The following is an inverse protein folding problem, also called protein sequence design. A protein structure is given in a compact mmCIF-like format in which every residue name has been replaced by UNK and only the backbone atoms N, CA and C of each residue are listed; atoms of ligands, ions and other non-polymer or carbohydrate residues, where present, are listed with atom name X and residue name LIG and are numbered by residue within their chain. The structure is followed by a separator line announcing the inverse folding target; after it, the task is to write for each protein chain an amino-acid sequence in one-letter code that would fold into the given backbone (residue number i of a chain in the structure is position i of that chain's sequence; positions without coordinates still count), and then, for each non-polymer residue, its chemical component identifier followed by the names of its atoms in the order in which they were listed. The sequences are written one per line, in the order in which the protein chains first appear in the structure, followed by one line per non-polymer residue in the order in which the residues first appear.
data_IF_762614369970
#
_entry.id   IF_762614369970
#
_cell.length_a   1.000
_cell.length_b   1.000
_cell.length_c   1.000
_cell.angle_alpha   90.00
_cell.angle_beta   90.00
_cell.angle_gamma   90.00
#
_symmetry.space_group_name_H-M   'P 1'
#
loop_
_entity.id
_entity.type
_entity.pdbx_description
1 polymer ?
#
# COMPACT_ATOMS: atom_id res chain seq x y z
N UNK A 1 -29.63 -17.29 5.55
CA UNK A 1 -28.71 -16.27 4.92
C UNK A 1 -29.49 -14.87 4.51
N UNK A 2 -30.71 -14.75 4.82
CA UNK A 2 -31.20 -13.40 4.12
C UNK A 2 -31.31 -12.36 5.39
N UNK A 3 -30.11 -12.34 6.29
CA UNK A 3 -29.87 -11.06 7.37
C UNK A 3 -28.90 -10.16 7.06
N UNK A 4 -27.93 -10.68 5.69
CA UNK A 4 -26.51 -9.64 5.59
C UNK A 4 -26.99 -8.46 4.62
N UNK A 5 -27.90 -7.91 4.19
CA UNK A 5 -28.37 -7.03 3.47
C UNK A 5 -28.48 -5.21 3.88
N UNK A 6 -27.46 -5.12 3.88
CA UNK A 6 -27.04 -3.28 4.54
C UNK A 6 -28.21 -2.57 4.22
N UNK A 7 -29.31 -2.07 5.00
CA UNK A 7 -29.89 -1.14 4.82
C UNK A 7 -29.46 0.47 4.19
N UNK A 8 -30.27 0.73 3.25
CA UNK A 8 -29.89 2.40 3.17
C UNK A 8 -29.88 3.00 4.21
N UNK A 9 -30.53 2.87 5.21
CA UNK A 9 -30.88 3.53 6.34
C UNK A 9 -29.47 3.43 7.24
N UNK A 10 -28.74 2.18 7.23
CA UNK A 10 -27.78 1.92 7.85
C UNK A 10 -26.18 2.62 7.17
N UNK A 11 -26.34 2.85 5.61
CA UNK A 11 -25.21 3.47 5.00
C UNK A 11 -25.44 4.86 5.27
N UNK A 12 -26.91 5.61 5.76
CA UNK A 12 -26.74 7.01 6.28
C UNK A 12 -26.18 7.32 7.35
N UNK A 13 -27.05 6.65 8.57
CA UNK A 13 -26.08 6.78 9.50
C UNK A 13 -24.76 6.15 9.70
N UNK A 14 -23.84 5.17 9.07
CA UNK A 14 -22.86 5.38 8.82
C UNK A 14 -21.71 6.46 8.49
N UNK A 15 -22.73 7.07 7.22
CA UNK A 15 -22.14 8.27 7.23
C UNK A 15 -22.05 9.34 7.62
N UNK A 16 -23.67 9.78 8.73
CA UNK A 16 -23.33 10.76 9.83
C UNK A 16 -21.85 10.42 10.61
N UNK A 17 -21.13 9.56 11.44
CA UNK A 17 -20.39 9.32 11.68
C UNK A 17 -19.02 10.55 11.23
N UNK A 18 -19.07 9.72 9.54
CA UNK A 18 -17.69 10.79 8.94
C UNK A 18 -18.22 12.29 9.11
N UNK A 19 -19.12 12.74 8.83
CA UNK A 19 -20.06 13.92 10.25
C UNK A 19 -19.52 14.49 10.96
N UNK A 20 -19.59 13.84 11.80
CA UNK A 20 -19.09 13.97 13.43
C UNK A 20 -17.47 14.56 12.98
N UNK A 21 -16.96 13.50 12.31
CA UNK A 21 -15.46 13.87 12.54
C UNK A 21 -15.18 14.75 11.79
N UNK A 22 -15.93 15.47 10.52
CA UNK A 22 -15.43 16.40 10.09
C UNK A 22 -15.89 17.38 11.00
N UNK A 23 -16.97 17.20 11.59
CA UNK A 23 -17.32 17.99 12.53
C UNK A 23 -16.02 18.84 13.62
N UNK A 24 -15.99 18.16 14.38
CA UNK A 24 -14.69 17.56 15.03
C UNK A 24 -13.37 18.17 14.29
N UNK A 25 -13.23 18.09 13.05
CA UNK A 25 -12.04 18.53 12.61
C UNK A 25 -12.05 20.22 11.79
N UNK A 26 -12.76 20.52 12.18
CA UNK A 26 -13.42 21.93 11.78
C UNK A 26 -13.33 22.56 13.14
N UNK A 27 -13.96 21.78 14.34
CA UNK A 27 -13.73 22.80 15.72
C UNK A 27 -12.43 22.96 15.94
N UNK A 28 -11.57 21.70 15.79
CA UNK A 28 -10.22 21.45 16.10
C UNK A 28 -9.23 22.33 14.73
N UNK A 29 -9.70 23.03 13.85
CA UNK A 29 -9.27 23.47 12.88
C UNK A 29 -7.66 22.74 12.29
N UNK A 30 -8.08 21.71 11.91
CA UNK A 30 -7.00 20.66 11.65
C UNK A 30 -6.82 20.74 10.63
N UNK A 31 -7.80 21.50 9.34
CA UNK A 31 -7.59 21.70 8.25
C UNK A 31 -7.64 20.48 7.29
N UNK A 32 -8.60 19.43 7.59
CA UNK A 32 -8.74 18.21 6.68
C UNK A 32 -9.92 17.91 6.54
N UNK A 33 -10.97 19.14 6.87
CA UNK A 33 -12.65 18.97 6.46
C UNK A 33 -12.30 18.82 4.74
N UNK A 34 -11.80 19.27 4.03
CA UNK A 34 -11.69 19.67 2.78
C UNK A 34 -11.44 18.14 2.13
N UNK A 35 -10.61 17.73 2.62
CA UNK A 35 -9.50 16.37 1.92
C UNK A 35 -10.76 15.03 2.37
N UNK A 36 -10.96 14.86 3.55
CA UNK A 36 -11.71 14.18 4.47
C UNK A 36 -13.52 14.19 2.89
N UNK A 37 -13.96 15.34 3.26
CA UNK A 37 -14.97 15.08 2.40
C UNK A 37 -14.63 14.79 0.87
N UNK A 38 -14.18 15.20 -0.47
CA UNK A 38 -13.48 14.56 -1.13
C UNK A 38 -13.05 13.08 -1.07
N UNK A 39 -12.13 12.77 -0.46
CA UNK A 39 -12.00 11.26 -0.13
C UNK A 39 -12.98 10.47 0.02
N UNK A 40 -14.18 11.15 0.70
CA UNK A 40 -15.07 10.14 1.11
C UNK A 40 -16.52 10.17 -0.43
N UNK A 41 -16.58 11.15 -0.89
CA UNK A 41 -17.43 11.50 -2.17
C UNK A 41 -16.69 10.16 -3.24
N UNK A 42 -15.13 10.71 -3.67
CA UNK A 42 -14.38 10.06 -4.23
C UNK A 42 -14.59 8.14 -4.30
N UNK A 43 -14.22 7.66 -2.64
CA UNK A 43 -14.00 6.29 -2.45
C UNK A 43 -15.95 6.09 -2.94
N UNK A 44 -17.00 6.54 -2.32
CA UNK A 44 -18.10 6.16 -3.05
C UNK A 44 -18.72 5.97 -4.35
N UNK A 45 -18.07 6.86 -5.77
CA UNK A 45 -17.49 6.56 -6.41
C UNK A 45 -17.33 5.39 -7.29
N UNK A 46 -15.84 5.21 -6.56
CA UNK A 46 -14.64 4.60 -7.44
C UNK A 46 -15.30 2.79 -6.63
N UNK A 47 -15.72 2.91 -5.60
CA UNK A 47 -16.25 1.61 -5.35
C UNK A 47 -17.52 1.45 -6.03
N UNK A 48 -18.53 2.33 -6.43
CA UNK A 48 -19.65 2.03 -7.32
C UNK A 48 -19.15 1.24 -8.85
N UNK A 49 -17.72 2.53 -9.11
CA UNK A 49 -17.60 2.18 -10.69
C UNK A 49 -16.59 0.54 -10.53
N UNK A 50 -15.52 0.69 -9.96
CA UNK A 50 -14.94 -0.89 -9.69
C UNK A 50 -15.73 -1.84 -9.21
N UNK A 51 -17.41 -1.65 -8.83
CA UNK A 51 -17.84 -3.33 -8.62
C UNK A 51 -18.73 -3.23 -9.79
N UNK A 52 -19.33 -2.21 -10.68
CA UNK A 52 -19.53 -2.73 -11.95
C UNK A 52 -18.41 -3.52 -13.23
N UNK A 53 -17.32 -2.69 -13.14
CA UNK A 53 -15.90 -3.43 -13.38
C UNK A 53 -15.59 -4.37 -13.73
N UNK A 54 -15.58 -4.84 -11.91
CA UNK A 54 -14.83 -6.23 -11.46
C UNK A 54 -16.39 -6.97 -11.74
N UNK A 55 -17.40 -6.80 -11.76
CA UNK A 55 -18.78 -7.88 -12.27
C UNK A 55 -18.49 -8.02 -13.51
N UNK A 56 -17.89 -7.40 -14.56
CA UNK A 56 -18.05 -7.33 -15.89
C UNK A 56 -16.59 -8.40 -16.50
N UNK A 57 -15.56 -8.31 -15.85
CA UNK A 57 -14.12 -9.12 -15.88
C UNK A 57 -14.37 -10.24 -15.32
N UNK A 58 -14.89 -10.63 -14.58
CA UNK A 58 -14.94 -11.94 -13.70
C UNK A 58 -16.42 -12.36 -14.82
N UNK A 59 -17.28 -11.92 -15.45
CA UNK A 59 -18.13 -12.68 -16.46
C UNK A 59 -17.09 -12.77 -17.57
N UNK A 60 -16.26 -11.94 -18.30
CA UNK A 60 -16.16 -12.39 -19.44
C UNK A 60 -14.51 -13.48 -18.92
N UNK A 61 -14.24 -13.71 -17.99
CA UNK A 61 -12.58 -14.80 -17.55
C UNK A 61 -11.79 -14.69 -18.77
N UNK A 62 -11.45 -13.70 -18.85
CA UNK A 62 -10.28 -13.45 -19.78
C UNK A 62 -9.17 -13.02 -19.15
N UNK A 63 -7.96 -14.07 -19.94
CA UNK A 63 -6.09 -13.58 -19.07
C UNK A 63 -5.92 -12.10 -19.02
N UNK A 64 -6.43 -11.71 -20.29
CA UNK A 64 -6.12 -10.62 -20.86
C UNK A 64 -6.50 -9.27 -20.16
N UNK A 65 -7.85 -9.44 -19.93
CA UNK A 65 -8.51 -8.10 -18.85
C UNK A 65 -7.99 -8.46 -16.87
N UNK A 66 -7.39 -9.45 -16.77
CA UNK A 66 -6.69 -9.64 -15.74
C UNK A 66 -5.29 -8.88 -15.51
N UNK A 67 -4.67 -9.25 -16.59
CA UNK A 67 -3.54 -8.59 -17.16
C UNK A 67 -3.35 -7.13 -16.80
N UNK A 68 -4.54 -6.70 -17.63
CA UNK A 68 -4.44 -5.02 -17.87
C UNK A 68 -5.16 -4.46 -16.26
N UNK A 69 -5.99 -5.30 -16.01
CA UNK A 69 -6.30 -4.92 -14.59
C UNK A 69 -5.70 -4.69 -13.17
N UNK A 70 -4.48 -6.03 -13.50
CA UNK A 70 -2.89 -5.67 -12.66
C UNK A 70 -2.75 -4.51 -12.45
N UNK A 71 -1.76 -4.67 -14.21
CA UNK A 71 -1.14 -3.24 -14.34
C UNK A 71 -1.81 -1.66 -13.98
N UNK A 72 -3.18 -1.66 -13.99
CA UNK A 72 -4.04 -0.52 -13.94
C UNK A 72 -3.67 -0.13 -12.00
N UNK A 73 -3.92 -1.68 -11.44
CA UNK A 73 -3.19 -1.20 -10.07
C UNK A 73 -2.15 -0.56 -9.67
N UNK A 74 -0.99 -1.63 -9.92
CA UNK A 74 -0.25 -0.94 -9.67
C UNK A 74 0.09 0.31 -10.41
N UNK A 75 0.22 0.96 -11.53
CA UNK A 75 0.28 2.13 -11.89
C UNK A 75 -0.42 3.02 -10.84
N UNK A 76 -1.73 2.99 -10.40
CA UNK A 76 -2.25 3.46 -9.79
C UNK A 76 -1.82 3.78 -8.12
N UNK A 77 -1.09 2.78 -7.67
CA UNK A 77 -0.68 2.36 -6.56
C UNK A 77 1.02 3.43 -6.52
N UNK A 78 1.44 3.08 -7.42
CA UNK A 78 2.90 3.60 -7.27
C UNK A 78 2.50 5.15 -7.90
N UNK A 79 1.22 5.91 -8.30
CA UNK A 79 0.91 7.31 -8.54
C UNK A 79 0.97 7.95 -7.10
N UNK A 80 -0.15 7.01 -6.41
CA UNK A 80 -0.41 7.66 -5.00
C UNK A 80 1.04 7.54 -4.01
N UNK A 81 1.88 6.43 -4.40
CA UNK A 81 2.94 6.57 -3.42
C UNK A 81 4.04 7.49 -3.93
N UNK A 82 4.33 7.57 -5.30
CA UNK A 82 5.02 9.11 -5.68
C UNK A 82 4.78 10.69 -5.17
N UNK A 83 3.31 10.17 -5.63
CA UNK A 83 2.27 12.03 -4.77
C UNK A 83 2.89 11.82 -3.41
N UNK A 84 3.05 10.57 -2.51
CA UNK A 84 3.04 11.01 -1.12
C UNK A 84 5.14 11.66 -0.76
N UNK A 85 5.85 11.25 -1.95
CA UNK A 85 7.41 11.60 -1.99
C UNK A 85 7.67 13.34 -2.22
N UNK A 86 7.43 13.74 -0.70
CA UNK A 86 7.87 15.29 -0.55
C UNK A 86 9.41 15.76 -1.43
N UNK A 87 10.20 14.54 -2.16
CA UNK A 87 11.39 15.38 -2.80
C UNK A 87 11.05 16.23 -4.42
N UNK A 88 11.46 17.28 -4.61
CA UNK A 88 11.35 17.85 -5.39
C UNK A 88 11.73 17.24 -7.05
N UNK A 89 12.70 15.82 -7.18
CA UNK A 89 13.37 15.30 -7.55
C UNK A 89 13.05 14.08 -7.93
N UNK A 90 11.42 13.38 -7.07
CA UNK A 90 10.59 12.21 -7.08
C UNK A 90 10.64 11.51 -8.72
N UNK A 91 11.20 10.62 -8.70
CA UNK A 91 11.10 9.54 -10.13
C UNK A 91 9.22 8.23 -9.09
N UNK A 92 8.23 9.17 -10.35
CA UNK A 92 7.38 7.92 -10.60
C UNK A 92 8.04 6.67 -10.53
N UNK A 93 8.85 6.26 -12.19
CA UNK A 93 9.93 5.04 -11.97
C UNK A 93 10.62 4.28 -10.61
N UNK A 94 10.71 5.27 -9.79
CA UNK A 94 11.01 4.30 -8.89
C UNK A 94 9.80 3.60 -7.89
N UNK A 95 8.95 4.43 -8.25
CA UNK A 95 7.81 3.40 -7.01
C UNK A 95 7.02 2.34 -8.43
N UNK A 96 6.95 2.63 -9.45
CA UNK A 96 6.35 1.51 -10.07
C UNK A 96 7.36 0.72 -10.36
N UNK A 97 8.80 0.68 -10.21
CA UNK A 97 9.76 -0.75 -10.50
C UNK A 97 9.46 -1.19 -9.00
N UNK A 98 9.67 -0.64 -7.67
CA UNK A 98 8.98 -1.38 -6.36
C UNK A 98 7.70 -1.86 -6.24
N UNK A 99 6.96 -1.08 -6.88
CA UNK A 99 5.16 -1.74 -6.93
C UNK A 99 5.42 -3.20 -7.79
N UNK A 100 6.18 -2.93 -8.98
CA UNK A 100 5.73 -4.13 -9.86
C UNK A 100 6.64 -5.25 -9.25
N UNK A 101 8.00 -5.30 -9.25
CA UNK A 101 8.68 -6.01 -8.58
C UNK A 101 8.24 -7.00 -6.71
N UNK A 102 7.56 -6.32 -5.83
CA UNK A 102 7.31 -6.67 -4.79
C UNK A 102 5.84 -7.43 -4.84
N UNK A 103 4.75 -6.57 -5.98
CA UNK A 103 3.77 -7.43 -6.35
C UNK A 103 3.90 -8.49 -7.24
N UNK A 104 4.52 -8.33 -7.91
CA UNK A 104 4.45 -9.91 -9.22
C UNK A 104 5.27 -10.52 -8.44
N UNK A 105 6.58 -10.50 -7.86
CA UNK A 105 7.35 -11.90 -7.27
C UNK A 105 6.36 -12.13 -5.99
N UNK A 106 5.50 -11.05 -5.47
CA UNK A 106 5.11 -12.35 -4.51
C UNK A 106 3.74 -12.83 -4.92
N UNK A 107 2.68 -12.46 -5.66
CA UNK A 107 1.88 -13.28 -6.34
C UNK A 107 2.09 -14.27 -7.36
N UNK A 108 3.44 -14.08 -7.93
CA UNK A 108 3.96 -15.03 -8.86
C UNK A 108 4.59 -16.36 -8.40
N UNK A 109 4.69 -16.00 -7.04
CA UNK A 109 5.08 -17.01 -5.49
C UNK A 109 3.73 -18.09 -5.45
N UNK A 110 2.97 -17.11 -5.09
CA UNK A 110 1.62 -17.71 -4.65
C UNK A 110 0.87 -18.31 -5.61
N UNK A 111 0.87 -18.65 -6.96
CA UNK A 111 0.20 -18.82 -8.33
C UNK A 111 0.96 -20.20 -8.61
N UNK A 112 2.41 -20.04 -8.19
CA UNK A 112 3.28 -21.05 -8.68
C UNK A 112 3.15 -22.01 -7.75
N UNK A 113 3.00 -21.35 -6.47
CA UNK A 113 2.48 -22.65 -5.48
C UNK A 113 0.78 -23.54 -4.88
N UNK A 114 0.48 -23.13 -6.21
CA UNK A 114 -0.45 -23.66 -6.42
C UNK A 114 -1.92 -23.15 -5.54
N UNK A 115 -1.37 -22.20 -4.43
CA UNK A 115 -2.48 -21.65 -3.36
C UNK A 115 -3.03 -20.73 -4.08
N UNK A 116 -2.89 -19.92 -5.23
CA UNK A 116 -3.83 -19.32 -5.81
C UNK A 116 -4.67 -20.10 -7.47
N UNK A 117 -5.33 -19.79 -7.71
CA UNK A 117 -5.52 -19.95 -9.06
C UNK A 117 -5.63 -18.52 -10.14
N UNK A 118 -4.70 -19.23 -11.10
CA UNK A 118 -5.06 -17.62 -11.84
C UNK A 118 -6.54 -17.37 -12.60
N UNK A 119 -7.26 -17.25 -11.77
CA UNK A 119 -8.45 -16.80 -12.21
C UNK A 119 -8.94 -15.21 -11.52
N UNK A 120 -9.49 -14.55 -12.83
CA UNK A 120 -9.53 -12.94 -12.38
C UNK A 120 -10.06 -12.37 -10.56
N UNK A 121 -10.92 -13.67 -10.70
CA UNK A 121 -11.86 -13.17 -9.17
C UNK A 121 -10.80 -13.42 -7.72
N UNK A 122 -9.40 -14.33 -8.13
CA UNK A 122 -8.46 -14.47 -6.76
C UNK A 122 -7.27 -13.08 -7.13
N UNK A 123 -6.81 -13.35 -8.27
CA UNK A 123 -5.62 -12.18 -8.84
C UNK A 123 -6.22 -10.98 -8.74
N UNK A 124 -7.05 -10.10 -8.89
CA UNK A 124 -7.30 -8.73 -8.84
C UNK A 124 -7.36 -8.59 -7.35
N UNK A 125 -8.64 -9.11 -6.47
CA UNK A 125 -8.43 -8.27 -5.06
C UNK A 125 -7.45 -8.86 -4.68
N UNK A 126 -6.22 -9.88 -4.73
CA UNK A 126 -4.99 -10.08 -4.10
C UNK A 126 -4.65 -9.36 -4.58
N UNK A 127 -4.58 -8.86 -5.51
CA UNK A 127 -3.13 -7.99 -6.54
C UNK A 127 -3.40 -6.12 -5.96
N UNK A 128 -5.10 -6.09 -5.60
CA UNK A 128 -5.16 -4.64 -4.97
C UNK A 128 -5.30 -4.61 -3.35
N UNK A 129 -4.60 -5.95 -2.82
CA UNK A 129 -4.16 -5.61 -1.13
C UNK A 129 -2.88 -5.78 -1.34
N UNK A 130 -1.95 -6.38 -2.12
CA UNK A 130 -1.00 -6.42 -1.53
C UNK A 130 -0.12 -4.79 -2.38
N UNK A 131 -0.96 -4.47 -3.62
CA UNK A 131 -0.17 -2.88 -3.95
C UNK A 131 -0.74 -2.02 -3.32
N UNK A 132 -2.10 -1.88 -2.17
CA UNK A 132 -2.34 -1.17 -1.37
C UNK A 132 -1.56 -1.24 -0.19
N UNK A 133 -0.77 -2.24 0.38
CA UNK A 133 -0.28 -2.07 1.73
C UNK A 133 0.93 -1.66 1.39
N UNK A 134 1.56 -2.41 -0.14
CA UNK A 134 2.86 -1.49 -0.73
C UNK A 134 3.06 -0.02 -0.88
N UNK A 135 2.37 0.24 -1.58
CA UNK A 135 1.95 2.10 -1.57
C UNK A 135 1.54 2.62 -0.57
N UNK A 136 1.08 2.31 0.62
CA UNK A 136 1.43 2.58 1.83
C UNK A 136 3.16 2.55 2.85
N UNK A 137 3.52 1.56 2.21
CA UNK A 137 4.96 1.23 3.00
C UNK A 137 5.94 2.16 2.28
N UNK A 138 5.72 2.25 0.54
CA UNK A 138 6.71 3.49 -0.18
C UNK A 138 6.17 4.66 -0.06
N UNK A 139 5.17 4.91 0.06
CA UNK A 139 5.00 6.62 0.24
C UNK A 139 5.22 6.60 1.81
N UNK A 140 5.55 5.87 2.95
CA UNK A 140 6.18 6.19 4.20
C UNK A 140 7.63 6.13 4.42
N UNK A 141 8.04 5.12 3.62
CA UNK A 141 9.36 5.51 3.07
C UNK A 141 10.24 6.41 2.69
N UNK A 142 9.91 7.04 1.47
CA UNK A 142 9.74 8.64 0.74
C UNK A 142 9.73 9.71 1.74
N UNK A 143 8.80 9.44 2.56
CA UNK A 143 8.79 10.56 3.63
C UNK A 143 9.35 10.67 4.40
N UNK A 144 9.46 9.75 5.15
CA UNK A 144 10.82 8.89 5.96
C UNK A 144 12.23 9.45 5.53
N UNK A 145 12.34 9.27 4.60
CA UNK A 145 13.52 9.76 3.66
C UNK A 145 14.49 11.30 3.27
N UNK A 146 13.28 11.88 3.08
CA UNK A 146 12.81 13.01 3.00
C UNK A 146 13.23 13.91 4.35
N UNK A 147 12.51 13.43 5.11
CA UNK A 147 12.93 14.38 6.55
C UNK A 147 14.43 13.79 6.95
N UNK A 148 14.59 12.60 6.69
CA UNK A 148 16.02 12.34 7.42
C UNK A 148 17.29 12.77 6.84
N UNK A 149 17.09 12.81 5.27
CA UNK A 149 17.88 13.55 4.74
C UNK A 149 18.61 15.17 4.99
N UNK A 150 17.19 15.83 5.03
CA UNK A 150 17.07 17.49 5.37
C UNK A 150 17.58 17.39 6.91
N UNK A 151 17.31 16.59 7.99
CA UNK A 151 17.59 16.71 9.10
C UNK A 151 18.78 16.23 9.40
N UNK A 152 19.67 15.43 8.46
CA UNK A 152 21.17 14.70 8.55
C UNK A 152 21.60 15.13 7.47
N UNK A 153 21.57 16.55 6.71
CA UNK A 153 21.99 17.17 5.36
C UNK A 153 23.63 17.06 5.88
N UNK A 154 24.05 17.71 7.09
CA UNK A 154 24.98 18.37 7.66
C UNK A 154 26.06 16.69 7.47
N UNK A 155 25.54 15.72 8.57
CA UNK A 155 26.45 14.89 9.19
C UNK A 155 26.65 13.63 7.32
N UNK A 156 26.02 14.24 6.35
CA UNK A 156 25.64 13.34 5.13
C UNK A 156 27.09 13.79 4.16
N UNK A 157 27.55 15.22 4.11
CA UNK A 157 28.42 16.38 3.91
C UNK A 157 29.54 15.88 4.30
N UNK A 158 29.85 16.02 5.60
CA UNK A 158 31.20 15.25 6.20
C UNK A 158 31.43 14.25 6.06
N UNK A 159 30.20 13.35 5.75
CA UNK A 159 31.54 11.94 5.02
C UNK A 159 31.60 11.89 3.96
N UNK A 160 30.68 13.00 2.75
CA UNK A 160 31.23 13.11 1.54
C UNK A 160 32.43 13.61 1.36
N UNK A 161 32.55 14.50 2.41
CA UNK A 161 33.68 15.28 2.63
C UNK A 161 35.43 14.38 2.95
N UNK A 162 34.97 13.72 3.94
CA UNK A 162 35.93 12.82 4.07
C UNK A 162 36.55 11.19 2.68
N UNK A 163 35.46 11.33 1.70
CA UNK A 163 35.77 10.51 0.87
C UNK A 163 35.06 9.35 0.93
N UNK A 164 33.56 9.03 1.90
CA UNK A 164 32.65 8.48 1.69
C UNK A 164 31.81 8.22 0.24
N UNK A 165 31.99 6.78 -0.19
CA UNK A 165 31.11 6.71 -1.10
C UNK A 165 29.29 7.36 -0.03
N UNK A 166 28.18 7.79 -1.61
CA UNK A 166 27.10 8.22 -1.19
C UNK A 166 26.30 6.99 -0.74
N UNK A 167 26.22 5.99 -0.93
CA UNK A 167 25.86 4.69 -0.51
C UNK A 167 25.99 4.45 0.82
N UNK A 168 27.64 4.82 1.18
CA UNK A 168 27.92 4.49 2.99
C UNK A 168 27.59 5.78 3.53
N UNK A 169 27.33 6.72 2.88
CA UNK A 169 26.58 8.06 3.41
C UNK A 169 25.38 7.69 3.74
N UNK A 170 24.60 7.33 2.98
CA UNK A 170 23.49 7.10 2.95
C UNK A 170 22.83 5.98 3.99
N UNK A 171 23.79 4.89 4.32
CA UNK A 171 23.32 3.66 4.42
C UNK A 171 22.54 3.86 5.96
N UNK A 172 22.72 4.76 6.60
CA UNK A 172 22.83 4.75 8.48
C UNK A 172 21.05 4.98 7.98
N UNK A 173 20.35 5.91 7.34
CA UNK A 173 19.38 6.82 7.05
C UNK A 173 18.18 5.58 5.96
N UNK A 174 18.64 5.09 4.65
CA UNK A 174 18.19 3.88 4.42
C UNK A 174 17.58 2.42 5.07
N UNK A 175 18.35 2.41 5.93
CA UNK A 175 18.19 1.46 7.04
C UNK A 175 17.19 1.90 7.90
N UNK A 176 16.96 2.91 8.67
CA UNK A 176 16.27 3.37 9.72
C UNK A 176 15.06 3.65 8.95
N UNK A 177 14.96 4.46 7.74
CA UNK A 177 13.68 4.65 6.66
C UNK A 177 13.05 3.73 6.26
N UNK A 178 13.68 2.57 5.81
CA UNK A 178 13.11 1.05 5.77
C UNK A 178 12.40 0.64 6.56
N UNK A 179 13.35 0.50 7.62
CA UNK A 179 12.44 0.31 8.92
C UNK A 179 11.34 0.40 9.13
N UNK A 180 11.29 2.09 9.56
CA UNK A 180 10.24 3.17 9.50
C UNK A 180 8.88 2.52 9.19
N UNK A 181 9.52 2.30 7.23
CA UNK A 181 8.11 2.06 6.21
C UNK A 181 7.78 0.71 6.84
N UNK A 182 8.58 -0.21 6.83
CA UNK A 182 7.64 -1.97 7.28
C UNK A 182 7.11 -1.60 8.53
N UNK A 183 7.27 -0.50 9.61
CA UNK A 183 6.27 -0.55 10.95
C UNK A 183 5.00 -0.91 11.21
N UNK A 184 3.81 -0.64 10.09
CA UNK A 184 2.91 -0.77 10.23
C UNK A 184 2.55 -2.02 9.42
N UNK A 185 3.19 -3.04 8.64
CA UNK A 185 2.91 -4.08 8.45
C UNK A 185 3.00 -4.87 9.37
N UNK A 186 4.67 -4.79 9.97
CA UNK A 186 4.88 -5.44 11.09
C UNK A 186 3.95 -5.58 12.37
N UNK A 187 3.48 -4.48 12.81
CA UNK A 187 2.16 -4.39 14.10
C UNK A 187 1.15 -4.81 13.56
N UNK A 188 0.88 -4.39 12.47
CA UNK A 188 -0.69 -5.41 12.33
C UNK A 188 -0.57 -6.58 11.88
N UNK A 189 0.56 -7.75 11.65
CA UNK A 189 0.61 -9.04 11.97
C UNK A 189 0.78 -9.42 13.29
N UNK A 190 1.45 -8.72 14.18
CA UNK A 190 1.60 -9.20 15.41
C UNK A 190 -0.20 -9.23 16.75
N UNK A 191 -0.67 -8.25 15.70
CA UNK A 191 -2.39 -7.85 16.30
C UNK A 191 -3.46 -8.90 15.51
N UNK A 192 -2.78 -9.51 14.33
CA UNK A 192 -3.72 -10.17 13.58
C UNK A 192 -4.52 -11.56 14.54
N UNK A 193 -5.89 -11.72 14.47
CA UNK A 193 -6.40 -12.83 14.88
C UNK A 193 -6.32 -12.61 16.99
N UNK A 194 -5.83 -11.56 17.25
CA UNK A 194 -6.02 -11.44 18.38
C UNK A 194 -6.70 -10.21 18.69
N UNK A 195 -6.52 -9.18 18.15
CA UNK A 195 -6.94 -7.53 18.35
C UNK A 195 -7.88 -7.26 17.07
N UNK A 196 -7.35 -7.61 15.75
CA UNK A 196 -8.11 -7.43 14.53
C UNK A 196 -8.37 -8.96 13.97
N UNK A 197 -9.60 -9.38 14.13
CA UNK A 197 -10.36 -10.21 13.19
C UNK A 197 -10.01 -9.73 11.55
N UNK A 198 -9.45 -10.42 10.61
CA UNK A 198 -9.24 -9.43 8.99
C UNK A 198 -10.68 -9.74 8.63
N UNK A 199 -11.20 -8.71 7.85
CA UNK A 199 -12.52 -8.73 7.18
C UNK A 199 -12.53 -10.02 6.06
N UNK A 200 -11.87 -10.44 5.13
CA UNK A 200 -11.87 -11.40 4.48
C UNK A 200 -11.83 -12.79 5.18
N UNK A 201 -11.03 -12.89 6.45
CA UNK A 201 -11.15 -14.32 7.09
C UNK A 201 -12.74 -14.34 7.38
N UNK A 202 -13.57 -13.39 8.16
CA UNK A 202 -14.35 -13.33 8.67
C UNK A 202 -15.87 -13.73 7.73
N UNK A 203 -15.39 -13.08 6.36
CA UNK A 203 -16.15 -12.83 5.46
C UNK A 203 -16.04 -14.98 4.50
N UNK A 204 -15.01 -15.07 4.66
CA UNK A 204 -15.38 -16.47 4.13
C UNK A 204 -15.66 -17.70 5.35
N UNK A 205 -15.71 -17.12 6.59
CA UNK A 205 -16.75 -17.95 7.50
C UNK A 205 -18.19 -17.10 7.56
N UNK A 206 -18.36 -16.68 7.45
CA UNK A 206 -19.52 -15.89 6.79
C UNK A 206 -20.43 -16.38 5.46
N UNK A 207 -19.20 -17.02 4.88
CA UNK A 207 -19.84 -17.69 3.56
C UNK A 207 -19.63 -19.10 4.19
N UNK A 208 -19.71 -19.94 5.09
CA UNK A 208 -19.62 -21.20 5.52
C UNK A 208 -18.89 -22.14 5.33
N UNK A 209 -17.59 -21.51 5.01
CA UNK A 209 -16.50 -21.54 4.39
C UNK A 209 -15.50 -22.37 6.21
N UNK A 210 -15.22 -23.89 6.46
CA UNK A 210 -14.81 -24.62 7.83
C UNK A 210 -13.47 -23.57 8.05
N UNK A 211 -13.83 -22.55 9.66
CA UNK A 211 -12.76 -21.49 10.11
C UNK A 211 -11.53 -22.24 9.86
N UNK A 212 -11.19 -23.57 9.79
CA UNK A 212 -9.74 -23.68 9.68
C UNK A 212 -9.12 -23.06 8.31
N UNK A 213 -9.89 -23.42 6.91
CA UNK A 213 -9.79 -23.56 6.08
C UNK A 213 -9.13 -21.50 5.85
N UNK A 214 -10.39 -20.96 6.09
CA UNK A 214 -10.24 -19.45 6.19
C UNK A 214 -8.92 -18.69 7.38
N UNK A 215 -8.63 -19.51 8.43
CA UNK A 215 -7.22 -18.96 9.12
C UNK A 215 -6.17 -19.61 8.54
N UNK A 216 -6.18 -20.65 7.71
CA UNK A 216 -5.16 -20.96 6.56
C UNK A 216 -4.54 -19.90 5.41
N UNK A 217 -5.44 -19.42 5.54
CA UNK A 217 -5.64 -18.36 3.98
C UNK A 217 -5.31 -16.70 4.50
N UNK A 218 -6.13 -16.65 5.76
CA UNK A 218 -5.33 -15.47 6.54
C UNK A 218 -3.85 -15.25 7.04
N UNK A 219 -3.07 -16.74 7.54
CA UNK A 219 -1.76 -16.67 7.71
C UNK A 219 -1.09 -16.63 6.64
N UNK A 220 -1.73 -17.72 5.06
CA UNK A 220 -0.64 -16.91 4.05
C UNK A 220 -0.71 -15.36 3.25
N UNK A 221 -2.18 -14.75 3.57
CA UNK A 221 -2.31 -13.37 3.42
C UNK A 221 -1.14 -12.47 4.18
N UNK A 222 -1.29 -12.92 5.62
CA UNK A 222 -0.26 -12.39 6.63
C UNK A 222 1.10 -11.85 5.51
N UNK A 223 2.30 -13.10 5.66
CA UNK A 223 3.09 -13.69 5.10
C UNK A 223 3.14 -12.85 3.91
N UNK A 224 2.25 -12.90 2.80
CA UNK A 224 2.45 -12.48 1.62
C UNK A 224 2.91 -10.80 1.35
N UNK A 225 1.69 -10.04 2.54
CA UNK A 225 1.92 -8.68 2.77
C UNK A 225 2.66 -8.19 3.56
N UNK A 226 3.47 -9.16 4.67
CA UNK A 226 4.88 -8.60 5.02
C UNK A 226 5.84 -8.55 4.39
N UNK A 227 5.78 -9.78 3.23
CA UNK A 227 6.97 -10.22 2.30
C UNK A 227 6.81 -9.23 1.33
N UNK A 228 5.67 -8.86 0.39
CA UNK A 228 5.39 -7.58 -0.77
C UNK A 228 6.00 -5.84 -0.26
N UNK A 229 5.03 -5.86 1.03
CA UNK A 229 5.57 -4.26 1.90
C UNK A 229 7.12 -4.30 2.10
N UNK A 230 8.10 -5.47 2.45
CA UNK A 230 9.27 -5.36 2.27
C UNK A 230 10.09 -4.92 1.04
N UNK A 231 9.53 -5.71 0.26
CA UNK A 231 10.38 -5.50 -0.87
C UNK A 231 10.29 -4.27 -1.88
N UNK A 232 8.62 -4.04 -1.33
CA UNK A 232 8.51 -2.63 -1.92
C UNK A 232 9.34 -1.08 -1.48
N UNK A 233 9.53 -1.40 0.07
CA UNK A 233 10.11 -0.89 1.21
C UNK A 233 11.31 -0.63 0.75
N UNK A 234 11.87 -1.60 0.50
CA UNK A 234 13.29 -2.10 0.74
C UNK A 234 13.88 -1.08 -1.36
N UNK A 235 13.37 -1.69 -1.95
CA UNK A 235 13.65 -1.56 -3.51
C UNK A 235 13.11 0.08 -3.59
N UNK A 236 12.32 0.58 -3.48
CA UNK A 236 12.08 2.11 -3.33
C UNK A 236 12.95 2.96 -2.73
N UNK A 237 13.62 2.30 -1.20
CA UNK A 237 14.34 3.07 -0.49
C UNK A 237 15.76 3.34 -1.38
N UNK A 238 16.55 2.15 -1.73
CA UNK A 238 17.20 2.07 -2.43
C UNK A 238 17.40 2.68 -4.38
N UNK A 239 16.12 3.12 -4.57
CA UNK A 239 16.08 3.90 -5.74
C UNK A 239 16.11 5.13 -5.55
N UNK A 240 15.12 6.02 -4.26
CA UNK A 240 14.80 7.36 -4.23
C UNK A 240 16.16 7.67 -3.56
N UNK A 241 16.90 7.30 -2.69
CA UNK A 241 18.05 7.97 -1.92
C UNK A 241 19.18 8.27 -3.38
N UNK A 242 19.13 8.32 -4.50
CA UNK A 242 20.12 8.47 -5.25
C UNK A 242 19.46 9.66 -5.98
N UNK A 243 17.95 9.72 -6.06
CA UNK A 243 17.22 11.35 -6.15
C UNK A 243 17.73 12.40 -5.44
N UNK A 244 18.45 12.34 -4.38
CA UNK A 244 19.12 13.20 -3.21
C UNK A 244 20.77 13.33 -3.34
N UNK A 245 20.76 12.69 -5.01
CA UNK A 245 22.36 13.58 -5.01
C UNK A 245 22.36 14.08 -6.42
N UNK A 246 23.22 14.66 -6.82
CA UNK A 246 23.59 15.11 -8.74
C UNK A 246 24.78 13.81 -8.71
N UNK A 247 25.04 14.37 -10.06
CA UNK A 247 25.94 13.43 -11.37
C UNK A 247 27.45 13.65 -10.06
N UNK A 248 27.42 15.21 -9.72
CA UNK A 248 28.94 15.39 -9.36
C UNK A 248 29.09 14.63 -7.81
N UNK A 249 28.11 13.73 -7.48
CA UNK A 249 27.61 13.72 -5.78
C UNK A 249 27.68 13.95 -4.72
N UNK A 250 26.96 15.42 -4.99
CA UNK A 250 26.75 16.43 -4.29
C UNK A 250 25.34 16.25 -3.78
N UNK A 251 25.19 16.26 -2.02
CA UNK A 251 23.82 16.66 -1.96
C UNK A 251 23.02 18.03 -3.20
N UNK A 252 21.47 17.34 -3.10
CA UNK A 252 20.82 18.85 -3.36
C UNK A 252 19.86 19.54 -2.82
#
# INVERSE_FOLDING_TARGET
MKNMMVSNLSLVLAFALVLVSIAISAKEKLGLTKDILTSVFRAIIQLVIIGFVLKFIFHADQLWLTIVSTLVIIFNASWNANKRDPNPHCSLWNSIIAEAIGTYVTLGLLIFSGVIKPIPMQVIPITGMIAGNEMVAIGLCYKALHDSFNDLHQQVLEKLALGSDIKLASMPILRRNIKTAMQPTIDSAKTVGLVNLPGMMSGLIFAGINPVYAIKYQIMITFMLLSATSLGAVISGYLAYKNYFNEQMQLR
#
